data_IF_240671509106
#
_entry.id   IF_240671509106
#
_cell.length_a   1.000
_cell.length_b   1.000
_cell.length_c   1.000
_cell.angle_alpha   90.00
_cell.angle_beta   90.00
_cell.angle_gamma   90.00
#
_symmetry.space_group_name_H-M   'P 1'
#
loop_
_entity.id
_entity.type
_entity.pdbx_description
1 polymer ?
#
# COMPACT_ATOMS: atom_id res chain seq x y z
N UNK A 1 12.35 1.17 -7.88
CA UNK A 1 13.20 0.58 -8.97
C UNK A 1 12.84 -0.39 -10.08
N UNK A 2 12.59 -1.30 -8.93
CA UNK A 2 13.02 -2.65 -10.05
C UNK A 2 11.33 -2.79 -10.70
N UNK A 3 10.25 -2.46 -10.11
CA UNK A 3 9.12 -2.19 -10.90
C UNK A 3 8.84 -1.25 -11.71
N UNK A 4 9.69 -0.40 -12.00
CA UNK A 4 9.92 1.01 -13.22
C UNK A 4 10.45 -0.09 -14.25
N UNK A 5 11.41 -0.73 -14.10
CA UNK A 5 12.34 -1.09 -15.24
C UNK A 5 11.81 -2.33 -15.95
N UNK A 6 10.75 -3.38 -14.65
CA UNK A 6 9.92 -4.62 -14.92
C UNK A 6 8.71 -3.65 -15.80
N UNK A 7 7.74 -3.13 -15.13
CA UNK A 7 7.13 -2.55 -16.01
C UNK A 7 7.58 -1.96 -17.52
N UNK A 8 8.30 -1.40 -17.58
CA UNK A 8 9.01 -0.77 -18.94
C UNK A 8 9.58 -2.09 -20.01
N UNK A 9 9.70 -3.35 -19.40
CA UNK A 9 10.02 -4.02 -20.14
C UNK A 9 9.08 -5.47 -20.17
N UNK A 10 8.09 -4.99 -19.41
CA UNK A 10 6.62 -6.72 -19.99
C UNK A 10 5.46 -5.69 -19.44
N UNK A 11 5.11 -4.14 -20.14
CA UNK A 11 4.07 -4.10 -20.07
C UNK A 11 2.60 -4.76 -19.88
N UNK A 12 2.39 -5.75 -19.17
CA UNK A 12 1.21 -6.82 -18.78
C UNK A 12 0.42 -6.09 -17.48
N UNK A 13 -0.76 -6.56 -17.16
CA UNK A 13 -1.65 -6.87 -16.40
C UNK A 13 -1.34 -7.71 -15.22
N UNK A 14 -1.62 -7.96 -14.60
CA UNK A 14 -0.87 -9.16 -13.44
C UNK A 14 0.71 -9.22 -13.05
N UNK A 15 1.23 -7.96 -13.41
CA UNK A 15 2.55 -7.82 -13.61
C UNK A 15 3.45 -8.61 -12.82
N UNK A 16 3.62 -8.74 -11.72
CA UNK A 16 4.50 -9.39 -10.71
C UNK A 16 4.42 -11.21 -11.49
N UNK A 17 3.32 -11.97 -11.43
CA UNK A 17 3.13 -12.68 -11.94
C UNK A 17 3.69 -12.82 -13.16
N UNK A 18 3.62 -12.21 -14.24
CA UNK A 18 4.06 -11.99 -15.56
C UNK A 18 5.83 -12.02 -15.72
N UNK A 19 5.95 -11.16 -14.49
CA UNK A 19 8.07 -10.81 -14.33
C UNK A 19 8.13 -12.12 -13.80
N UNK A 20 7.82 -13.33 -13.29
CA UNK A 20 8.20 -14.21 -12.16
C UNK A 20 8.12 -15.40 -13.82
N UNK A 21 6.98 -15.68 -14.21
CA UNK A 21 6.69 -16.54 -15.73
C UNK A 21 8.20 -16.01 -17.18
N UNK A 22 8.75 -14.90 -17.32
CA UNK A 22 9.68 -14.83 -18.09
C UNK A 22 10.88 -14.61 -17.43
N UNK A 23 10.86 -14.52 -16.22
CA UNK A 23 12.57 -14.40 -15.61
C UNK A 23 12.70 -16.10 -15.40
N UNK A 24 11.79 -16.77 -14.76
CA UNK A 24 12.24 -18.13 -14.37
C UNK A 24 11.26 -19.57 -15.29
N UNK A 25 10.62 -18.95 -16.01
CA UNK A 25 8.97 -19.81 -16.63
C UNK A 25 8.59 -20.92 -15.78
N UNK A 26 8.79 -20.48 -14.44
CA UNK A 26 7.72 -21.17 -13.48
C UNK A 26 6.86 -21.17 -13.17
N UNK A 27 5.66 -21.64 -13.68
CA UNK A 27 4.04 -21.88 -13.51
C UNK A 27 3.65 -21.07 -11.97
N UNK A 28 4.57 -22.28 -11.06
CA UNK A 28 4.46 -22.36 -9.80
C UNK A 28 4.44 -20.90 -8.74
N UNK A 29 5.58 -20.10 -9.03
CA UNK A 29 6.02 -19.24 -8.84
C UNK A 29 5.29 -17.78 -9.28
N UNK A 30 4.54 -17.94 -10.48
CA UNK A 30 3.71 -17.03 -10.64
C UNK A 30 2.47 -16.79 -10.36
N UNK A 31 1.91 -18.48 -10.02
CA UNK A 31 1.04 -18.79 -9.09
C UNK A 31 1.00 -18.10 -7.76
N UNK A 32 1.64 -18.29 -7.01
CA UNK A 32 2.35 -17.96 -5.82
C UNK A 32 2.40 -16.37 -5.69
N UNK A 33 2.71 -15.57 -6.71
CA UNK A 33 2.91 -14.15 -6.91
C UNK A 33 1.60 -13.82 -6.68
N UNK A 34 0.62 -14.00 -7.88
CA UNK A 34 -0.30 -13.69 -8.10
C UNK A 34 -1.92 -13.80 -6.66
N UNK A 35 -1.51 -15.35 -5.90
CA UNK A 35 -2.33 -15.22 -4.58
C UNK A 35 -1.57 -14.46 -3.80
N UNK A 36 -0.31 -14.08 -3.88
CA UNK A 36 0.44 -13.02 -2.49
C UNK A 36 0.30 -11.64 -2.90
N UNK A 37 -0.20 -11.76 -4.21
CA UNK A 37 -0.86 -9.90 -4.67
C UNK A 37 -2.21 -10.17 -4.18
N UNK A 38 -2.82 -10.90 -4.20
CA UNK A 38 -4.31 -10.78 -4.12
C UNK A 38 -4.37 -10.67 -2.62
N UNK A 39 -3.90 -11.50 -1.81
CA UNK A 39 -3.48 -11.65 -0.29
C UNK A 39 -3.18 -10.11 0.16
N UNK A 40 -2.07 -9.45 -0.04
CA UNK A 40 -1.59 -7.89 0.02
C UNK A 40 -3.05 -7.45 0.09
N UNK A 41 -3.54 -7.17 -1.06
CA UNK A 41 -4.94 -6.39 -1.31
C UNK A 41 -5.89 -6.27 -0.47
N UNK A 42 -6.14 -7.50 -0.21
CA UNK A 42 -6.88 -8.14 1.22
C UNK A 42 -7.13 -7.63 2.08
N UNK A 43 -5.52 -8.08 2.79
CA UNK A 43 -5.39 -7.33 3.78
C UNK A 43 -5.32 -6.21 3.99
N UNK A 44 -4.54 -5.31 3.35
CA UNK A 44 -4.07 -3.84 3.33
C UNK A 44 -5.24 -3.65 3.13
N UNK A 45 -6.70 -3.85 2.28
CA UNK A 45 -7.71 -3.18 2.75
C UNK A 45 -8.51 -3.32 3.89
N UNK A 46 -8.62 -4.51 4.57
CA UNK A 46 -8.89 -4.78 5.92
C UNK A 46 -8.05 -3.91 7.27
N UNK A 47 -7.02 -3.63 6.78
CA UNK A 47 -5.86 -2.54 7.21
C UNK A 47 -6.84 -0.42 7.30
N UNK A 48 -7.26 -0.75 6.04
CA UNK A 48 -7.93 0.35 5.58
C UNK A 48 -9.28 0.77 6.40
N UNK A 49 -10.24 -0.18 6.12
CA UNK A 49 -11.54 -0.46 6.97
C UNK A 49 -11.15 -0.13 8.83
N UNK A 50 -10.09 -0.43 9.40
CA UNK A 50 -10.09 0.37 10.70
C UNK A 50 -9.58 1.17 11.00
N UNK A 51 -8.29 1.58 9.51
CA UNK A 51 -8.42 3.01 9.60
C UNK A 51 -9.93 4.06 9.69
N UNK A 52 -10.86 3.61 9.28
CA UNK A 52 -11.72 3.99 8.29
C UNK A 52 -12.71 4.54 9.86
N UNK A 53 -13.39 2.93 10.56
CA UNK A 53 -13.78 3.20 11.95
C UNK A 53 -12.80 4.22 13.06
N UNK A 54 -11.13 4.61 13.16
CA UNK A 54 -10.48 5.45 13.61
C UNK A 54 -10.91 7.04 13.08
N UNK A 55 -10.97 6.93 11.79
CA UNK A 55 -11.38 8.80 11.75
C UNK A 55 -12.98 9.16 12.03
N UNK A 56 -13.71 7.64 11.93
CA UNK A 56 -14.69 8.42 12.51
C UNK A 56 -15.66 8.49 13.68
N UNK A 57 -14.82 7.64 14.38
CA UNK A 57 -14.91 8.39 15.88
C UNK A 57 -14.33 9.69 16.42
N UNK A 58 -13.94 10.17 15.68
CA UNK A 58 -13.64 11.82 15.86
C UNK A 58 -15.07 12.40 15.20
N UNK A 59 -16.22 12.00 14.45
CA UNK A 59 -17.24 12.48 14.88
C UNK A 59 -18.85 11.71 15.64
N UNK A 60 -17.96 10.51 15.66
CA UNK A 60 -19.47 9.99 16.71
C UNK A 60 -18.44 8.49 17.04
N UNK A 61 -18.48 7.81 18.50
CA UNK A 61 -18.35 7.23 18.59
C UNK A 61 -19.38 5.85 18.67
N UNK A 62 -19.32 4.71 17.14
CA UNK A 62 -20.24 3.77 16.86
C UNK A 62 -19.56 2.19 17.41
N UNK A 63 -20.67 1.55 17.43
CA UNK A 63 -19.68 0.06 17.53
C UNK A 63 -18.95 -0.04 16.61
N UNK A 64 -17.57 -0.82 16.98
CA UNK A 64 -16.92 -0.98 15.22
C UNK A 64 -17.45 -1.84 14.53
N UNK A 65 -18.30 -3.16 14.90
CA UNK A 65 -18.63 -4.23 14.40
C UNK A 65 -19.66 -3.60 13.12
N UNK A 66 -20.22 -3.01 13.34
CA UNK A 66 -21.72 -2.79 12.41
C UNK A 66 -20.71 -1.68 11.69
N UNK A 67 -20.12 -1.02 12.02
CA UNK A 67 -19.61 -0.15 11.04
C UNK A 67 -18.75 -0.28 10.89
N UNK A 68 -17.90 -1.49 10.66
CA UNK A 68 -17.10 -2.42 9.48
C UNK A 68 -17.84 -3.07 8.71
N UNK A 69 -19.18 -3.62 8.75
CA UNK A 69 -20.22 -4.35 8.36
C UNK A 69 -20.52 -3.77 6.76
N UNK A 70 -21.03 -2.30 7.78
CA UNK A 70 -21.80 -1.62 6.99
C UNK A 70 -19.87 -1.09 5.63
N UNK A 71 -19.56 -0.54 5.86
CA UNK A 71 -18.10 -0.08 5.50
C UNK A 71 -17.81 -1.01 4.31
N UNK A 72 -17.36 -2.33 4.76
CA UNK A 72 -17.32 -3.63 3.79
C UNK A 72 -18.00 -3.72 2.60
N UNK A 73 -19.40 -3.80 3.01
CA UNK A 73 -20.93 -3.93 2.52
C UNK A 73 -20.77 -3.27 0.88
N UNK A 74 -20.87 -1.20 1.64
CA UNK A 74 -20.76 -0.41 1.04
C UNK A 74 -20.06 -0.30 -0.67
N UNK A 75 -18.36 -0.56 0.19
CA UNK A 75 -17.52 -0.60 -1.00
C UNK A 75 -17.39 -2.09 -1.59
N UNK A 76 -18.12 -2.88 -1.22
CA UNK A 76 -18.33 -4.27 -2.20
C UNK A 76 -19.12 -4.07 -3.19
N UNK A 77 -20.46 -3.29 -2.73
CA UNK A 77 -21.68 -2.72 -3.90
C UNK A 77 -20.88 -2.60 -4.99
N UNK A 78 -19.95 -0.92 -4.37
CA UNK A 78 -19.60 -0.17 -5.28
C UNK A 78 -18.35 -0.72 -6.41
N UNK A 79 -17.66 -1.95 -5.96
CA UNK A 79 -17.06 -2.47 -6.45
C UNK A 79 -17.55 -3.76 -7.76
N UNK A 80 -18.70 -4.26 -6.91
CA UNK A 80 -19.64 -5.19 -7.63
C UNK A 80 -20.17 -4.23 -9.05
N UNK A 81 -21.08 -3.07 -8.77
CA UNK A 81 -21.24 -2.08 -9.83
C UNK A 81 -20.41 -1.34 -11.26
N UNK A 82 -19.46 -1.88 -10.39
CA UNK A 82 -18.27 -1.51 -11.53
C UNK A 82 -18.07 0.15 -12.30
N UNK A 83 -18.17 0.99 -11.09
CA UNK A 83 -18.14 2.49 -11.48
C UNK A 83 -16.52 2.61 -11.42
N UNK A 84 -16.36 2.43 -13.20
CA UNK A 84 -15.06 3.26 -13.57
C UNK A 84 -15.02 4.92 -12.92
N UNK A 85 -14.21 5.03 -11.84
CA UNK A 85 -13.76 6.25 -11.50
C UNK A 85 -13.32 6.80 -13.09
N UNK A 86 -13.49 7.94 -13.24
CA UNK A 86 -12.74 9.42 -13.89
C UNK A 86 -11.81 9.05 -13.71
N UNK A 87 -10.33 9.63 -14.72
CA UNK A 87 -9.54 10.34 -14.64
C UNK A 87 -9.35 11.41 -13.75
N UNK A 88 -10.13 11.70 -13.65
CA UNK A 88 -10.55 13.59 -13.37
C UNK A 88 -10.85 13.03 -11.56
N UNK A 89 -11.74 12.37 -11.36
CA UNK A 89 -12.60 11.80 -10.20
C UNK A 89 -11.01 11.30 -9.22
N UNK A 90 -10.34 10.16 -9.25
CA UNK A 90 -9.63 10.09 -9.06
C UNK A 90 -8.17 10.51 -9.00
N UNK A 91 -7.75 11.96 -10.05
CA UNK A 91 -6.97 12.59 -9.85
C UNK A 91 -6.91 13.70 -8.63
N UNK A 92 -8.76 14.42 -8.85
CA UNK A 92 -8.86 14.99 -8.01
C UNK A 92 -9.05 14.84 -6.24
N UNK A 93 -9.10 13.59 -5.82
CA UNK A 93 -9.35 12.46 -4.86
C UNK A 93 -8.08 12.84 -4.42
N UNK A 94 -6.99 12.19 -5.27
CA UNK A 94 -5.82 12.28 -4.70
C UNK A 94 -5.06 13.63 -4.32
N UNK A 95 -5.84 14.77 -4.77
CA UNK A 95 -4.86 15.98 -4.78
C UNK A 95 -5.70 16.42 -3.21
N UNK A 96 -6.87 15.76 -3.22
CA UNK A 96 -7.72 16.33 -2.16
C UNK A 96 -6.85 15.56 -0.72
N UNK A 97 -6.08 14.28 -0.83
CA UNK A 97 -5.69 13.43 -0.12
C UNK A 97 -4.52 14.35 -0.02
N UNK A 98 -3.65 14.29 -0.92
CA UNK A 98 -2.25 15.09 -0.72
C UNK A 98 -1.73 16.96 -0.05
N UNK A 99 -3.41 17.60 -0.34
CA UNK A 99 -3.68 18.43 0.34
C UNK A 99 -3.87 18.47 1.76
N UNK A 100 -4.70 17.31 2.41
CA UNK A 100 -4.84 16.68 3.48
C UNK A 100 -3.53 17.53 4.66
N UNK A 101 -2.75 15.73 4.16
CA UNK A 101 -1.00 15.82 3.96
C UNK A 101 -0.39 17.55 4.38
N UNK A 102 -0.56 18.25 3.65
CA UNK A 102 0.22 19.72 3.35
C UNK A 102 -0.64 20.36 4.35
N UNK A 103 -2.02 20.46 4.74
CA UNK A 103 -2.71 21.27 5.39
C UNK A 103 -2.24 20.57 7.39
N UNK A 104 -2.06 19.45 7.69
CA UNK A 104 -1.50 19.15 8.58
C UNK A 104 0.00 19.43 8.95
N UNK A 105 0.66 19.61 7.45
CA UNK A 105 2.41 20.27 7.94
C UNK A 105 2.11 21.48 7.83
N UNK A 106 0.99 22.03 7.33
CA UNK A 106 0.98 23.81 7.78
C UNK A 106 0.63 24.36 9.46
N UNK A 107 -0.60 23.41 9.67
CA UNK A 107 -0.64 23.86 10.84
C UNK A 107 -0.31 23.52 11.93
N UNK A 108 0.84 22.56 11.72
CA UNK A 108 1.88 22.03 12.76
C UNK A 108 3.22 22.75 11.89
N UNK A 109 3.03 23.37 11.78
CA UNK A 109 4.77 24.32 10.77
C UNK A 109 5.68 24.82 11.77
N UNK A 110 5.14 25.14 13.04
CA UNK A 110 6.19 25.12 14.21
C UNK A 110 6.95 23.95 14.72
N UNK A 111 6.75 23.26 14.35
CA UNK A 111 7.22 21.67 14.46
C UNK A 111 8.49 21.42 13.92
N UNK A 112 8.83 22.58 12.59
CA UNK A 112 10.15 22.42 11.72
C UNK A 112 11.45 23.31 12.23
N UNK A 113 10.52 24.45 13.23
CA UNK A 113 11.69 25.43 13.58
C UNK A 113 11.80 24.60 14.85
N UNK A 114 11.33 23.82 15.53
CA UNK A 114 12.05 23.14 16.32
C UNK A 114 12.45 22.01 16.40
N UNK A 115 12.36 21.24 14.94
CA UNK A 115 13.65 20.53 14.38
C UNK A 115 14.60 21.05 13.89
N UNK A 116 14.97 21.89 13.24
CA UNK A 116 15.86 22.78 13.28
C UNK A 116 17.17 22.91 14.32
N UNK A 117 16.15 23.53 15.47
CA UNK A 117 17.07 23.51 16.58
C UNK A 117 17.35 22.55 17.36
N UNK A 118 16.65 21.42 17.09
CA UNK A 118 16.74 20.07 18.22
C UNK A 118 16.83 18.76 16.79
N UNK A 119 17.59 18.42 16.08
CA UNK A 119 17.39 17.70 14.95
C UNK A 119 17.78 16.46 15.80
N UNK A 120 19.03 16.41 16.66
CA UNK A 120 19.43 15.83 17.34
C UNK A 120 18.44 14.39 18.42
N UNK A 121 17.21 15.07 18.27
CA UNK A 121 15.86 14.70 19.35
C UNK A 121 15.30 13.82 18.95
N UNK A 122 15.32 13.20 17.23
CA UNK A 122 15.04 12.06 15.80
C UNK A 122 16.48 10.88 15.59
N UNK A 123 17.35 11.56 16.14
CA UNK A 123 18.51 10.14 16.45
C UNK A 123 18.00 9.66 17.74
N UNK A 124 18.15 7.63 17.34
CA UNK A 124 18.13 6.67 18.39
C UNK A 124 19.36 7.11 18.99
N UNK A 125 19.13 6.75 20.36
CA UNK A 125 20.46 6.19 20.85
C UNK A 125 20.75 4.71 20.67
N UNK A 126 22.43 5.27 20.36
CA UNK A 126 23.03 3.63 19.67
C UNK A 126 23.32 2.69 20.48
N UNK A 127 21.71 2.58 21.28
CA UNK A 127 21.54 1.01 21.91
C UNK A 127 20.90 -0.05 21.39
N UNK A 128 21.04 -1.12 21.93
CA UNK A 128 20.41 -2.69 21.00
C UNK A 128 18.83 -2.31 20.66
N UNK A 129 18.46 -1.97 22.35
CA UNK A 129 16.56 -0.98 22.28
C UNK A 129 16.30 -0.85 21.14
N UNK A 130 16.82 0.41 21.34
CA UNK A 130 16.52 2.05 20.16
C UNK A 130 16.76 1.07 18.48
N UNK A 131 17.42 0.95 18.08
CA UNK A 131 17.93 0.00 16.62
C UNK A 131 17.13 -0.73 16.60
N UNK A 132 16.15 -1.69 17.74
CA UNK A 132 15.23 -2.69 17.45
C UNK A 132 14.37 -1.85 17.18
N UNK A 133 13.50 -1.00 18.13
CA UNK A 133 12.96 0.03 17.88
C UNK A 133 12.35 0.36 16.23
N UNK A 134 13.72 1.30 15.80
CA UNK A 134 13.91 2.25 14.66
C UNK A 134 13.16 0.96 13.67
N UNK A 135 14.12 -0.08 13.35
CA UNK A 135 13.87 -1.56 12.51
C UNK A 135 12.28 -1.91 12.05
N UNK A 136 12.16 -2.03 13.65
CA UNK A 136 10.51 -2.46 13.79
C UNK A 136 9.85 -1.29 12.87
N UNK A 137 9.62 0.01 13.31
CA UNK A 137 9.24 0.99 13.16
C UNK A 137 9.01 0.93 11.18
N UNK A 138 10.42 1.17 11.22
CA UNK A 138 10.41 1.00 9.36
C UNK A 138 9.62 0.05 8.90
N UNK A 139 9.64 -1.11 9.26
CA UNK A 139 8.70 -2.39 8.76
C UNK A 139 7.47 -2.10 8.85
N UNK A 140 6.83 -1.52 9.83
CA UNK A 140 5.63 -0.95 9.60
C UNK A 140 4.93 0.32 8.92
N UNK A 141 5.91 1.21 9.09
CA UNK A 141 6.45 2.03 8.18
C UNK A 141 6.16 1.85 6.74
N UNK A 142 6.93 0.71 5.83
CA UNK A 142 6.87 0.45 4.79
C UNK A 142 5.38 0.33 4.42
N UNK A 143 4.62 -0.14 5.17
CA UNK A 143 2.72 -0.44 4.54
C UNK A 143 2.76 1.15 4.10
N UNK A 144 2.87 2.45 4.60
CA UNK A 144 2.51 3.19 3.67
C UNK A 144 2.67 3.75 2.54
N UNK A 145 3.82 2.77 1.73
CA UNK A 145 4.36 2.58 0.72
C UNK A 145 3.76 1.83 -0.47
N UNK A 146 2.94 0.65 -0.02
CA UNK A 146 2.29 -0.40 -0.34
C UNK A 146 0.97 -0.05 -1.31
N UNK A 147 1.42 0.12 -2.88
CA UNK A 147 -0.06 0.84 -3.59
C UNK A 147 0.66 0.84 -4.83
N UNK A 148 2.00 1.94 -5.14
CA UNK A 148 2.93 1.61 -5.95
C UNK A 148 2.56 1.10 -6.69
N UNK A 149 2.80 -0.11 -6.92
CA UNK A 149 3.18 -1.27 -7.50
C UNK A 149 1.78 -1.14 -8.18
N UNK A 150 0.74 -1.47 -7.57
CA UNK A 150 0.07 -1.37 -9.05
C UNK A 150 -0.53 -0.87 -10.20
N UNK A 151 0.37 0.70 -9.82
CA UNK A 151 0.32 0.78 -11.61
C UNK A 151 0.96 0.01 -12.44
N UNK A 152 1.84 -0.82 -12.15
CA UNK A 152 1.95 -2.07 -12.98
C UNK A 152 0.69 -3.01 -13.59
N UNK A 153 -0.12 -3.06 -13.18
CA UNK A 153 -1.17 -3.90 -12.79
C UNK A 153 -1.90 -3.74 -13.87
N UNK A 154 -2.06 -1.76 -14.33
CA UNK A 154 -2.82 -1.11 -15.23
C UNK A 154 -2.34 -1.05 -16.52
N UNK A 155 -0.74 -1.52 -16.52
CA UNK A 155 -0.08 -1.20 -17.89
C UNK A 155 -0.72 -1.56 -19.31
N UNK A 156 -1.48 -2.25 -19.30
CA UNK A 156 -1.95 -2.23 -20.19
C UNK A 156 -3.07 -1.19 -20.90
N UNK A 157 -3.68 -0.29 -20.20
CA UNK A 157 -4.49 0.59 -20.16
C UNK A 157 -3.54 2.55 -20.56
N UNK A 158 -2.08 2.06 -20.15
CA UNK A 158 -1.26 3.17 -20.36
C UNK A 158 -0.42 3.45 -21.86
N UNK A 159 -0.90 4.49 -22.20
CA UNK A 159 -0.24 5.24 -23.61
C UNK A 159 1.26 4.81 -23.25
N UNK A 160 1.78 4.34 -24.13
CA UNK A 160 3.47 4.31 -23.97
C UNK A 160 4.08 4.32 -22.64
N UNK A 161 3.66 2.76 -22.53
CA UNK A 161 3.77 2.16 -20.83
C UNK A 161 5.43 1.98 -20.51
N UNK A 162 5.85 1.81 -21.51
CA UNK A 162 7.76 1.74 -21.33
C UNK A 162 8.18 3.07 -20.93
N UNK A 163 7.77 4.54 -21.70
CA UNK A 163 8.30 5.64 -20.74
C UNK A 163 7.27 6.00 -19.91
N UNK A 164 5.92 5.89 -19.74
CA UNK A 164 5.12 6.20 -18.44
C UNK A 164 4.92 5.81 -17.43
N UNK A 165 4.99 4.29 -17.05
CA UNK A 165 5.44 3.72 -16.16
C UNK A 165 6.17 4.20 -14.95
N UNK A 166 7.64 3.89 -15.93
CA UNK A 166 8.95 4.44 -14.98
C UNK A 166 8.66 6.09 -14.42
N UNK A 167 8.65 6.95 -15.20
CA UNK A 167 8.23 8.09 -15.01
C UNK A 167 7.23 8.31 -13.37
N UNK A 168 6.05 7.96 -13.91
CA UNK A 168 5.00 7.84 -12.75
C UNK A 168 5.41 7.46 -11.55
N UNK A 169 6.05 5.30 -11.74
CA UNK A 169 6.68 5.22 -10.64
C UNK A 169 7.44 6.02 -9.50
N UNK A 170 9.09 6.15 -9.99
CA UNK A 170 9.33 7.44 -9.71
C UNK A 170 8.85 8.69 -8.75
N UNK A 171 8.24 9.41 -9.62
CA UNK A 171 7.15 10.75 -9.22
C UNK A 171 6.07 10.01 -8.24
N UNK A 172 5.81 9.07 -7.96
CA UNK A 172 4.70 8.93 -6.70
C UNK A 172 6.06 8.45 -5.52
N UNK A 173 6.88 7.65 -5.64
CA UNK A 173 7.86 7.15 -4.18
C UNK A 173 8.15 8.51 -3.84
N UNK A 174 8.79 9.12 -5.13
CA UNK A 174 9.62 10.75 -4.47
C UNK A 174 8.63 11.69 -3.60
N UNK A 175 7.31 11.84 -4.60
CA UNK A 175 6.15 13.08 -3.46
C UNK A 175 6.13 11.68 -2.13
N UNK A 176 5.55 10.99 -2.21
CA UNK A 176 5.22 10.07 -1.15
C UNK A 176 5.88 10.12 -0.52
N UNK A 177 7.50 9.55 -0.66
CA UNK A 177 8.63 10.21 0.42
C UNK A 177 8.61 11.30 1.15
N UNK A 178 8.83 12.27 0.16
CA UNK A 178 8.74 13.34 0.75
C UNK A 178 7.78 13.76 1.83
N UNK A 179 6.63 14.13 1.35
CA UNK A 179 5.24 13.62 2.26
C UNK A 179 4.98 13.26 3.49
N UNK A 180 5.86 11.76 3.53
CA UNK A 180 6.04 11.20 4.89
C UNK A 180 6.80 11.51 5.48
N UNK A 181 8.07 11.68 4.94
CA UNK A 181 9.23 12.21 6.03
C UNK A 181 8.65 13.60 6.67
N UNK A 182 8.12 14.45 5.74
CA UNK A 182 7.53 15.67 6.43
C UNK A 182 6.00 15.67 7.75
N UNK A 183 5.19 14.19 7.42
CA UNK A 183 4.43 14.31 8.13
C UNK A 183 5.45 13.72 9.32
N UNK A 184 6.01 12.52 9.19
CA UNK A 184 6.71 12.02 10.59
C UNK A 184 7.70 13.02 11.53
N UNK A 185 8.21 14.20 10.46
CA UNK A 185 8.82 15.30 11.60
C UNK A 185 7.98 15.89 12.31
N UNK A 186 6.73 16.46 11.54
CA UNK A 186 5.64 17.07 12.28
C UNK A 186 5.38 16.15 13.57
N UNK A 187 4.68 15.08 13.69
CA UNK A 187 4.60 13.95 14.54
C UNK A 187 5.56 13.99 15.19
N UNK A 188 6.66 13.84 15.24
CA UNK A 188 7.33 14.04 16.55
C UNK A 188 7.53 15.05 16.83
N UNK A 189 7.29 15.98 16.96
CA UNK A 189 7.58 17.29 17.13
C UNK A 189 6.29 18.02 17.59
N UNK A 190 4.98 18.20 17.26
CA UNK A 190 3.80 18.42 17.78
C UNK A 190 3.39 18.01 18.80
N UNK A 191 3.26 16.50 18.90
CA UNK A 191 2.87 15.94 20.47
C UNK A 191 3.98 15.43 20.55
N UNK A 192 3.55 14.65 22.18
CA UNK A 192 4.52 13.82 22.78
C UNK A 192 3.65 12.44 21.57
N UNK A 193 5.20 11.10 21.83
CA UNK A 193 4.60 9.84 21.10
C UNK A 193 3.95 9.39 21.97
N UNK A 194 3.50 9.51 23.05
CA UNK A 194 2.54 8.66 23.70
C UNK A 194 1.18 9.30 23.68
N UNK A 195 1.14 10.47 23.07
CA UNK A 195 -0.18 10.49 22.69
C UNK A 195 -0.69 10.37 21.41
N UNK A 196 0.15 9.63 20.63
CA UNK A 196 0.08 9.17 19.42
C UNK A 196 -0.43 7.54 19.19
N UNK A 197 0.25 7.47 20.30
CA UNK A 197 0.46 5.69 20.38
C UNK A 197 -0.58 4.99 20.96
N UNK A 198 -1.54 4.59 20.15
CA UNK A 198 -2.77 3.89 19.99
C UNK A 198 -4.00 4.83 20.37
N UNK A 199 -3.61 6.23 19.28
CA UNK A 199 -4.99 7.19 19.11
C UNK A 199 -4.95 6.80 17.63
N UNK A 200 -6.53 6.77 17.44
CA UNK A 200 -7.24 6.02 16.51
C UNK A 200 -7.36 6.61 15.36
N UNK A 201 -7.16 8.34 15.20
CA UNK A 201 -7.12 9.39 14.40
C UNK A 201 -5.66 10.13 14.43
N UNK A 202 -4.41 9.88 14.56
CA UNK A 202 -3.42 10.76 15.09
C UNK A 202 -3.64 12.05 14.39
N UNK A 203 -3.34 12.10 12.89
CA UNK A 203 -3.55 13.24 12.74
C UNK A 203 -4.51 14.13 12.77
N UNK A 204 -5.64 13.87 13.08
CA UNK A 204 -6.87 14.72 13.78
C UNK A 204 -6.18 15.12 15.18
N UNK A 205 -5.60 14.63 16.11
CA UNK A 205 -4.83 15.02 17.39
C UNK A 205 -3.64 15.66 17.17
N UNK A 206 -2.62 15.63 15.81
CA UNK A 206 -2.57 16.87 15.66
C UNK A 206 -2.49 18.18 15.60
N UNK A 207 -3.84 18.00 14.43
CA UNK A 207 -4.40 19.37 13.84
C UNK A 207 -4.84 20.09 15.44
N UNK A 208 -5.56 19.44 16.16
CA UNK A 208 -6.46 19.58 17.66
C UNK A 208 -5.56 20.01 18.55
N UNK A 209 -4.17 19.54 18.65
CA UNK A 209 -3.28 20.28 19.66
C UNK A 209 -2.51 21.39 19.35
N UNK A 210 -2.84 21.80 17.71
CA UNK A 210 -2.48 23.21 17.49
C UNK A 210 -4.12 23.98 17.45
N UNK A 211 -5.01 24.12 17.81
CA UNK A 211 -6.17 24.26 18.45
C UNK A 211 -7.27 25.00 17.24
N UNK A 212 -7.22 23.80 16.03
CA UNK A 212 -7.60 23.71 15.14
C UNK A 212 -8.98 22.36 15.12
N UNK A 213 -10.10 22.30 14.13
CA UNK A 213 -11.11 21.53 14.41
C UNK A 213 -10.55 20.28 13.61
N UNK A 214 -10.65 19.07 14.64
CA UNK A 214 -9.56 18.05 14.15
C UNK A 214 -10.84 17.44 12.70
N UNK A 215 -12.37 17.61 12.82
CA UNK A 215 -13.33 17.26 11.79
C UNK A 215 -12.67 17.42 10.19
N UNK A 216 -11.86 18.50 9.82
CA UNK A 216 -11.37 18.91 8.44
C UNK A 216 -10.54 17.50 8.15
N UNK A 217 -9.56 17.02 9.01
CA UNK A 217 -8.45 16.39 8.54
C UNK A 217 -9.26 14.89 8.61
N UNK A 218 -10.05 14.65 9.61
CA UNK A 218 -10.79 13.69 9.83
C UNK A 218 -11.64 13.28 8.98
N UNK A 219 -12.65 14.43 8.30
CA UNK A 219 -13.11 14.13 7.27
C UNK A 219 -12.36 13.44 5.63
N UNK A 220 -11.39 14.24 5.33
CA UNK A 220 -10.15 13.94 4.50
C UNK A 220 -9.92 12.45 4.29
N UNK A 221 -9.37 12.33 5.56
CA UNK A 221 -8.60 10.96 5.67
C UNK A 221 -9.71 9.89 5.53
N UNK A 222 -11.39 9.71 6.01
CA UNK A 222 -12.51 9.40 5.51
C UNK A 222 -12.32 8.87 4.17
N UNK A 223 -12.44 10.12 3.64
CA UNK A 223 -12.30 9.66 1.95
C UNK A 223 -11.13 8.79 1.52
N UNK A 224 -9.95 9.33 2.05
CA UNK A 224 -9.04 8.60 1.58
C UNK A 224 -8.62 7.45 2.04
N UNK A 225 -8.70 6.81 3.15
CA UNK A 225 -9.25 5.28 3.54
C UNK A 225 -10.02 4.61 2.50
N UNK A 226 -11.53 5.51 2.21
CA UNK A 226 -12.68 4.60 1.57
C UNK A 226 -11.52 4.68 -0.05
N UNK A 227 -11.15 5.29 -0.17
CA UNK A 227 -10.74 4.95 -1.42
C UNK A 227 -9.77 4.01 -1.61
N UNK A 228 -8.55 4.24 -0.66
CA UNK A 228 -7.79 3.36 -0.83
C UNK A 228 -7.90 1.32 -0.92
N UNK A 229 -9.03 1.40 0.32
CA UNK A 229 -9.63 0.21 0.55
C UNK A 229 -10.62 -0.58 -0.74
N UNK A 230 -11.20 0.61 -1.23
CA UNK A 230 -12.31 0.76 -2.35
C UNK A 230 -10.74 -0.16 -3.99
N UNK A 231 -9.90 0.43 -4.23
CA UNK A 231 -8.62 0.14 -5.23
C UNK A 231 -8.41 -1.22 -5.01
N UNK A 232 -8.24 -1.14 -3.52
CA UNK A 232 -7.41 -2.84 -3.08
C UNK A 232 -8.78 -3.71 -3.76
N UNK A 233 -9.67 -3.94 -2.93
CA UNK A 233 -10.80 -5.13 -3.46
C UNK A 233 -10.73 -5.06 -4.72
N UNK A 234 -11.13 -4.06 -5.68
CA UNK A 234 -11.02 -4.24 -7.16
C UNK A 234 -9.92 -4.55 -7.66
N UNK A 235 -8.82 -4.58 -7.25
CA UNK A 235 -7.43 -4.87 -7.75
C UNK A 235 -7.46 -6.33 -7.05
N UNK A 236 -7.65 -6.61 -6.01
CA UNK A 236 -7.33 -8.36 -5.52
C UNK A 236 -8.39 -9.12 -6.27
N UNK A 237 -9.93 -8.65 -6.79
CA UNK A 237 -10.62 -9.43 -7.75
C UNK A 237 -10.30 -9.70 -9.21
N UNK A 238 -9.58 -8.54 -9.63
CA UNK A 238 -9.25 -8.41 -10.84
C UNK A 238 -7.95 -9.23 -10.99
N UNK A 239 -7.05 -9.41 -10.21
CA UNK A 239 -5.94 -10.29 -10.09
C UNK A 239 -6.66 -11.66 -10.28
N UNK A 240 -7.59 -12.11 -9.13
CA UNK A 240 -7.90 -13.42 -9.17
C UNK A 240 -8.71 -13.97 -10.87
N UNK A 241 -9.24 -12.46 -11.30
CA UNK A 241 -9.87 -12.77 -12.17
C UNK A 241 -9.00 -13.35 -13.39
N UNK A 242 -7.75 -12.49 -13.69
CA UNK A 242 -6.61 -12.49 -14.13
C UNK A 242 -5.55 -13.97 -14.10
N UNK A 243 -5.92 -14.57 -13.12
CA UNK A 243 -5.17 -16.06 -12.82
C UNK A 243 -5.84 -17.13 -12.94
N UNK A 244 -7.48 -16.78 -13.17
CA UNK A 244 -8.54 -17.50 -13.24
C UNK A 244 -8.10 -17.79 -14.66
N UNK A 245 -8.41 -16.84 -15.31
CA UNK A 245 -8.53 -16.61 -16.45
C UNK A 245 -7.11 -17.38 -17.40
N UNK A 246 -6.14 -17.45 -16.66
CA UNK A 246 -4.86 -17.93 -16.97
C UNK A 246 -4.93 -19.52 -16.78
N UNK A 247 -5.55 -20.07 -15.99
CA UNK A 247 -5.97 -21.57 -15.50
C UNK A 247 -5.40 -21.72 -14.30
N UNK A 248 -4.47 -20.48 -13.40
CA UNK A 248 -3.57 -20.70 -12.12
C UNK A 248 -4.53 -20.18 -11.00
N UNK A 249 -6.10 -20.40 -11.24
CA UNK A 249 -7.03 -20.29 -10.23
C UNK A 249 -8.53 -21.09 -10.79
N UNK A 250 -9.56 -21.46 -9.65
CA UNK A 250 -10.52 -21.83 -9.87
C UNK A 250 -11.30 -21.37 -10.92
N UNK A 251 -11.99 -22.11 -12.11
CA UNK A 251 -12.92 -21.34 -13.49
C UNK A 251 -13.40 -20.59 -12.55
N UNK A 252 -14.04 -20.84 -11.60
CA UNK A 252 -15.30 -19.78 -11.07
C UNK A 252 -15.02 -18.45 -10.83
N UNK A 253 -13.58 -17.84 -10.76
CA UNK A 253 -13.44 -16.72 -10.38
C UNK A 253 -12.99 -15.89 -11.87
N UNK A 254 -12.97 -16.95 -13.00
CA UNK A 254 -12.91 -16.26 -14.37
C UNK A 254 -13.95 -15.72 -15.23
N UNK A 255 -15.53 -16.17 -14.00
CA UNK A 255 -16.66 -15.46 -14.47
C UNK A 255 -16.93 -13.72 -14.04
N UNK A 256 -17.53 -13.51 -15.49
CA UNK A 256 -17.42 -11.68 -15.29
C UNK A 256 -18.93 -11.56 -15.57
N UNK A 257 -19.65 -10.70 -15.06
CA UNK A 257 -20.90 -10.72 -15.01
C UNK A 257 -21.00 -9.26 -16.22
N UNK A 258 -22.26 -9.75 -17.30
CA UNK A 258 -22.04 -9.03 -18.45
C UNK A 258 -23.11 -8.07 -18.18
N UNK A 259 -23.30 -7.46 -17.21
CA UNK A 259 -23.91 -5.79 -17.22
C UNK A 259 -23.13 -5.14 -16.83
N UNK A 260 -22.24 -5.61 -15.73
CA UNK A 260 -21.41 -5.04 -14.63
C UNK A 260 -19.74 -4.97 -14.89
N UNK A 261 -19.93 -5.46 -15.93
CA UNK A 261 -18.13 -6.35 -16.48
C UNK A 261 -17.24 -6.51 -15.40
N UNK A 262 -17.51 -7.23 -14.54
CA UNK A 262 -16.87 -7.22 -12.73
C UNK A 262 -16.91 -8.93 -12.66
N UNK A 263 -16.09 -9.15 -12.15
CA UNK A 263 -15.84 -10.88 -11.16
C UNK A 263 -16.44 -10.60 -10.23
N UNK A 264 -17.72 -11.00 -10.17
CA UNK A 264 -18.84 -10.81 -8.81
C UNK A 264 -18.18 -11.82 -7.59
N UNK A 265 -18.10 -12.94 -7.96
CA UNK A 265 -17.87 -13.61 -7.38
C UNK A 265 -16.52 -13.76 -6.86
N UNK A 266 -15.42 -13.45 -7.42
CA UNK A 266 -14.34 -13.07 -6.85
C UNK A 266 -14.12 -11.87 -5.49
N UNK A 267 -15.07 -10.74 -6.48
CA UNK A 267 -15.43 -9.53 -5.33
C UNK A 267 -16.02 -9.89 -4.02
N UNK A 268 -16.78 -11.06 -3.82
CA UNK A 268 -17.84 -11.36 -3.07
C UNK A 268 -16.48 -12.01 -1.89
N UNK A 269 -16.00 -12.84 -2.34
CA UNK A 269 -14.53 -13.73 -1.59
C UNK A 269 -13.45 -13.08 -1.22
N UNK A 270 -13.59 -12.21 -1.79
CA UNK A 270 -12.36 -11.29 -1.38
C UNK A 270 -12.77 -10.10 -0.17
N UNK A 271 -14.31 -9.44 -0.51
CA UNK A 271 -14.99 -9.10 0.98
C UNK A 271 -15.37 -10.14 2.37
N UNK A 272 -15.93 -10.90 1.75
CA UNK A 272 -15.69 -12.48 2.91
C UNK A 272 -14.61 -12.55 3.73
N UNK A 273 -13.23 -12.33 3.06
CA UNK A 273 -12.18 -12.70 3.36
C UNK A 273 -11.78 -11.65 4.35
N UNK A 274 -11.85 -10.19 4.00
CA UNK A 274 -11.87 -9.08 4.50
C UNK A 274 -12.41 -9.26 5.67
N UNK A 275 -13.55 -9.04 5.77
CA UNK A 275 -14.27 -8.87 7.01
C UNK A 275 -14.31 -9.99 7.63
N UNK A 276 -13.52 -11.09 7.65
CA UNK A 276 -13.20 -12.10 8.55
C UNK A 276 -11.89 -11.54 9.22
N UNK A 277 -10.42 -11.12 8.06
CA UNK A 277 -9.55 -10.57 9.05
C UNK A 277 -9.68 -9.24 9.52
N UNK A 278 -10.75 -8.17 9.24
CA UNK A 278 -11.12 -6.92 10.33
C UNK A 278 -11.76 -7.51 11.22
N UNK A 279 -12.51 -8.85 11.86
CA UNK A 279 -13.10 -9.26 13.35
C UNK A 279 -11.96 -9.89 14.07
N UNK A 280 -11.13 -10.71 13.34
CA UNK A 280 -9.93 -11.06 13.78
C UNK A 280 -8.61 -10.86 14.50
N UNK A 281 -8.51 -9.36 13.42
CA UNK A 281 -7.25 -8.75 13.88
C UNK A 281 -7.23 -7.64 13.74
N UNK A 282 -6.77 -6.80 14.85
CA UNK A 282 -6.29 -4.94 15.08
C UNK A 282 -5.55 -4.90 13.82
N UNK A 283 -5.47 -3.49 13.37
CA UNK A 283 -4.90 -2.51 12.53
C UNK A 283 -3.60 -3.07 12.28
N UNK A 284 -2.88 -2.83 13.51
CA UNK A 284 -1.23 -2.74 13.67
C UNK A 284 -1.21 -4.50 12.78
N UNK A 285 -1.48 -5.49 13.33
CA UNK A 285 -1.04 -6.47 12.98
C UNK A 285 -1.86 -6.61 11.60
N UNK A 286 -2.69 -6.13 11.01
CA UNK A 286 -2.95 -6.68 9.41
C UNK A 286 -2.30 -5.95 8.58
N UNK A 287 -1.62 -4.08 9.19
CA UNK A 287 -0.42 -3.74 8.62
C UNK A 287 0.71 -4.86 8.15
N UNK A 288 1.29 -5.32 9.37
CA UNK A 288 2.60 -5.82 9.45
C UNK A 288 2.40 -7.59 8.81
N UNK A 289 1.40 -7.58 8.43
CA UNK A 289 0.85 -9.43 7.43
C UNK A 289 1.25 -8.43 6.28
N UNK A 290 0.25 -6.92 5.80
CA UNK A 290 0.43 -7.00 5.00
C UNK A 290 2.04 -6.39 3.86
N UNK A 291 2.73 -5.69 5.20
CA UNK A 291 4.26 -5.48 4.95
C UNK A 291 4.91 -6.77 4.82
N UNK A 292 4.72 -7.61 5.75
CA UNK A 292 5.68 -9.32 5.14
C UNK A 292 5.55 -9.37 4.13
N UNK A 293 4.10 -9.62 3.39
CA UNK A 293 3.71 -10.27 2.52
C UNK A 293 4.54 -10.00 1.39
N UNK A 294 4.03 -8.03 1.21
CA UNK A 294 4.81 -7.53 0.06
C UNK A 294 6.16 -7.39 0.16
N UNK A 295 7.05 -7.24 1.04
CA UNK A 295 8.06 -7.30 0.60
C UNK A 295 8.65 -8.85 0.69
N UNK A 296 7.87 -9.73 0.80
CA UNK A 296 8.15 -10.97 0.30
C UNK A 296 8.34 -11.01 -1.39
N UNK A 297 6.91 -10.26 -2.07
CA UNK A 297 6.95 -10.25 -3.21
C UNK A 297 7.91 -9.50 -3.47
N UNK A 298 8.21 -8.47 -3.11
CA UNK A 298 9.30 -7.83 -3.52
C UNK A 298 10.58 -8.39 -3.81
N UNK A 299 10.97 -9.10 -2.98
CA UNK A 299 12.34 -9.71 -2.97
C UNK A 299 12.23 -10.39 -4.34
N UNK A 300 11.03 -11.39 -4.39
CA UNK A 300 10.84 -12.32 -5.91
C UNK A 300 11.22 -11.08 -7.16
N UNK A 301 10.19 -10.13 -7.20
CA UNK A 301 10.56 -9.00 -8.19
C UNK A 301 12.09 -8.51 -8.11
N UNK A 302 12.65 -8.29 -7.24
CA UNK A 302 14.14 -7.86 -7.38
C UNK A 302 14.96 -9.23 -8.27
N UNK A 303 14.82 -9.98 -7.80
CA UNK A 303 15.22 -11.48 -8.47
C UNK A 303 14.53 -11.74 -9.99
N UNK A 304 13.44 -11.19 -10.04
CA UNK A 304 13.18 -11.43 -11.23
C UNK A 304 14.13 -10.24 -12.41
N UNK A 305 14.01 -9.12 -12.05
CA UNK A 305 14.94 -8.12 -12.88
C UNK A 305 16.44 -8.69 -12.61
N UNK A 306 17.12 -9.39 -11.99
CA UNK A 306 18.22 -9.65 -11.76
C UNK A 306 18.27 -10.59 -12.99
N UNK A 307 17.24 -11.76 -12.69
CA UNK A 307 17.69 -12.80 -13.51
C UNK A 307 17.36 -12.22 -15.25
N UNK A 308 16.50 -11.63 -15.52
CA UNK A 308 16.31 -10.95 -16.88
C UNK A 308 17.46 -10.15 -17.24
N UNK A 309 18.40 -9.54 -16.45
CA UNK A 309 19.28 -8.73 -16.63
C UNK A 309 20.63 -9.70 -17.23
N UNK A 310 20.19 -10.99 -16.71
CA UNK A 310 21.65 -11.70 -17.08
C UNK A 310 21.11 -12.60 -18.15
N UNK A 311 19.77 -12.74 -18.58
CA UNK A 311 19.39 -12.86 -20.05
C UNK A 311 19.62 -12.31 -21.30
N UNK A 312 19.32 -11.46 -20.84
CA UNK A 312 18.88 -10.15 -22.19
C UNK A 312 20.22 -9.47 -22.11
N UNK A 313 20.62 -9.48 -23.98
CA UNK A 313 21.20 -8.41 -24.19
C UNK A 313 21.20 -7.39 -24.53
N UNK A 314 19.67 -7.09 -24.37
CA UNK A 314 18.79 -5.59 -25.27
C UNK A 314 18.82 -4.67 -24.15
N UNK A 315 19.49 -3.59 -23.77
CA UNK A 315 18.86 -2.37 -22.73
C UNK A 315 17.84 -1.63 -23.06
N UNK A 316 16.48 -1.61 -22.66
CA UNK A 316 15.64 -1.22 -22.43
C UNK A 316 15.76 0.49 -22.35
N UNK A 317 15.06 1.42 -22.24
CA UNK A 317 14.61 2.97 -22.62
C UNK A 317 15.17 3.00 -21.11
N UNK A 318 14.83 2.46 -19.76
CA UNK A 318 14.51 2.67 -18.58
C UNK A 318 15.07 1.64 -17.81
N UNK A 319 16.35 1.46 -17.70
CA UNK A 319 17.39 0.84 -17.22
C UNK A 319 18.27 1.18 -15.75
N UNK A 320 17.91 0.13 -14.39
CA UNK A 320 18.98 0.55 -13.17
C UNK A 320 20.01 0.23 -13.00
N UNK A 321 21.38 0.02 -12.40
CA UNK A 321 22.14 -0.84 -12.70
C UNK A 321 21.91 -2.00 -11.43
N UNK A 322 22.85 -3.13 -11.76
CA UNK A 322 22.48 -4.51 -11.37
C UNK A 322 22.90 -4.27 -10.10
N UNK A 323 23.31 -3.44 -9.14
CA UNK A 323 23.13 -3.04 -8.10
C UNK A 323 22.18 -3.11 -6.99
N UNK A 324 21.47 -2.18 -7.55
CA UNK A 324 19.88 -1.98 -6.90
C UNK A 324 18.83 -2.95 -6.73
N UNK A 325 18.65 -3.92 -7.43
CA UNK A 325 17.88 -4.58 -7.40
C UNK A 325 18.40 -5.83 -6.29
N UNK A 326 19.75 -5.79 -6.68
CA UNK A 326 20.56 -6.76 -5.59
C UNK A 326 20.38 -6.14 -4.22
N UNK A 327 21.05 -4.77 -3.68
CA UNK A 327 20.63 -4.34 -2.86
C UNK A 327 18.68 -4.41 -2.10
N UNK A 328 17.89 -4.27 -3.34
CA UNK A 328 16.44 -4.08 -2.77
C UNK A 328 16.13 -5.42 -2.20
N UNK A 329 16.75 -6.79 -3.48
CA UNK A 329 16.24 -7.91 -2.39
C UNK A 329 16.84 -8.07 -1.22
N UNK A 330 18.39 -7.68 -0.95
CA UNK A 330 19.12 -8.11 0.19
C UNK A 330 18.36 -7.19 1.22
N UNK A 331 17.61 -6.13 1.50
CA UNK A 331 16.86 -5.31 2.36
C UNK A 331 16.02 -6.13 2.75
N UNK A 332 15.42 -5.93 1.83
CA UNK A 332 13.83 -7.37 1.47
C UNK A 332 13.82 -8.68 2.62
N UNK A 333 14.75 -9.27 2.54
CA UNK A 333 15.15 -10.15 3.02
C UNK A 333 15.76 -9.95 4.67
N UNK A 334 16.57 -9.18 4.39
CA UNK A 334 16.90 -8.71 6.13
C UNK A 334 15.83 -8.38 6.78
N UNK A 335 14.59 -7.33 6.16
CA UNK A 335 13.89 -6.88 7.22
C UNK A 335 12.73 -7.79 7.31
N UNK A 336 12.18 -9.28 6.32
CA UNK A 336 11.09 -9.98 6.61
C UNK A 336 12.43 -10.77 7.72
N UNK A 337 13.50 -10.77 7.28
CA UNK A 337 14.28 -11.77 8.97
C UNK A 337 14.04 -11.29 10.11
N UNK A 338 14.33 -10.01 10.15
CA UNK A 338 14.47 -9.71 11.34
C UNK A 338 12.92 -9.88 12.00
N UNK A 339 11.92 -8.86 11.16
CA UNK A 339 10.58 -9.47 11.94
C UNK A 339 10.69 -11.12 12.75
N UNK A 340 10.72 -11.54 11.56
CA UNK A 340 10.37 -13.43 11.83
C UNK A 340 11.26 -13.63 13.15
N UNK A 341 12.03 -13.01 13.88
CA UNK A 341 13.21 -13.35 14.83
C UNK A 341 12.16 -12.70 15.97
N UNK A 342 11.92 -11.47 15.72
CA UNK A 342 11.10 -10.67 16.69
C UNK A 342 9.98 -10.88 17.34
N UNK A 343 8.76 -11.70 15.74
CA UNK A 343 7.77 -12.53 16.07
C UNK A 343 7.58 -13.78 16.86
N UNK A 344 9.02 -14.42 17.22
CA UNK A 344 9.24 -15.23 17.98
C UNK A 344 9.63 -15.87 19.79
N UNK A 345 10.49 -13.75 19.69
CA UNK A 345 10.39 -13.67 20.91
C UNK A 345 9.61 -12.76 22.15
#
# INVERSE_FOLDING_TARGET
MSFAELGSRIPRSAGEAAYAQEAFGAPLLSTMLGWAVVAVGTVSAATMVHGFVGYLSVFAELPAIPVIFLCVAGLTAIAIWGIGESLLTAAAITALEAAGLVFVCVVAGDSFASFADDWMRILPDFNQTAIFGVVSGAFIAFYAFIGFEDIVNIAEEVKTPEKTLPRAIVIALLVSTGLYVLIAIVATYAVPPETLAGNPAPLAAIVESRGFPPGIIAFISLFAVLNGALVQIIMASRVLYGLASGGLAPAAFARVNPRTQTPIFGTMIVASVLLLLCWLLPLLSLARITSFIALAIFTVVNLCLLQLKRKQTVRPDFCVPRALPLAGAVLCVAMIAYESINFLR
#
